data_IF_790407389360
#
_entry.id   IF_790407389360
#
_cell.length_a   1.000
_cell.length_b   1.000
_cell.length_c   1.000
_cell.angle_alpha   90.00
_cell.angle_beta   90.00
_cell.angle_gamma   90.00
#
_symmetry.space_group_name_H-M   'P 1'
#
loop_
_entity.id
_entity.type
_entity.pdbx_description
1 polymer ?
#
# COMPACT_ATOMS: atom_id res chain seq x y z
N UNK A 1 -11.74 -8.13 14.00
CA UNK A 1 -10.30 -8.28 15.13
C UNK A 1 -9.22 -8.08 13.75
N UNK A 2 -7.91 -7.32 14.67
CA UNK A 2 -6.82 -7.19 14.03
C UNK A 2 -6.49 -8.40 13.28
N UNK A 3 -5.60 -8.93 12.84
CA UNK A 3 -4.64 -9.61 11.91
C UNK A 3 -3.87 -9.96 12.88
N UNK A 4 -2.51 -8.85 13.31
CA UNK A 4 -1.88 -9.11 14.35
C UNK A 4 -1.89 -8.78 15.56
N UNK A 5 -2.91 -8.67 16.39
CA UNK A 5 -3.34 -8.61 17.52
C UNK A 5 -3.73 -10.27 17.86
N UNK A 6 -4.16 -10.64 16.78
CA UNK A 6 -4.79 -12.09 17.27
C UNK A 6 -2.92 -13.07 16.66
N UNK A 7 -2.50 -12.91 16.06
CA UNK A 7 -1.12 -12.90 16.10
C UNK A 7 -0.36 -12.76 17.50
N UNK A 8 -0.25 -11.94 17.92
CA UNK A 8 0.00 -11.58 19.18
C UNK A 8 -0.56 -12.48 19.99
N UNK A 9 -2.07 -12.46 20.08
CA UNK A 9 -2.27 -13.38 21.35
C UNK A 9 -1.64 -15.17 20.93
N UNK A 10 -1.91 -15.30 19.91
CA UNK A 10 -1.38 -16.67 19.46
C UNK A 10 0.48 -17.03 19.95
N UNK A 11 0.97 -15.92 19.73
CA UNK A 11 2.48 -15.86 20.44
C UNK A 11 2.74 -16.06 22.23
N UNK A 12 2.12 -15.47 22.25
CA UNK A 12 1.05 -15.63 23.77
C UNK A 12 1.44 -17.25 24.65
N UNK A 13 0.75 -17.17 24.04
CA UNK A 13 -0.03 -18.89 24.16
C UNK A 13 0.77 -20.34 23.52
N UNK A 14 2.06 -20.04 22.50
CA UNK A 14 2.68 -20.76 22.27
C UNK A 14 1.79 -21.20 20.59
N UNK A 15 1.03 -21.05 20.48
CA UNK A 15 0.28 -21.31 19.20
C UNK A 15 0.20 -20.56 17.98
N UNK A 16 1.69 -19.76 17.72
CA UNK A 16 1.72 -18.89 16.32
C UNK A 16 1.66 -20.26 14.71
N UNK A 17 0.90 -19.50 13.94
CA UNK A 17 1.21 -20.28 12.52
C UNK A 17 2.34 -20.70 12.35
N UNK A 18 2.69 -21.64 11.74
CA UNK A 18 4.31 -21.74 11.17
C UNK A 18 4.61 -21.13 10.09
N UNK A 19 3.90 -20.34 9.50
CA UNK A 19 4.31 -19.52 8.20
C UNK A 19 3.50 -17.89 8.93
N UNK A 20 4.12 -16.83 8.84
CA UNK A 20 3.40 -15.49 8.95
C UNK A 20 3.53 -14.68 7.38
N UNK A 21 2.46 -14.27 6.38
CA UNK A 21 2.67 -13.18 5.88
C UNK A 21 2.37 -11.76 6.29
N UNK A 22 3.21 -10.74 6.21
CA UNK A 22 3.13 -9.42 6.15
C UNK A 22 3.34 -8.53 5.41
N UNK A 23 2.24 -7.84 5.69
CA UNK A 23 1.78 -6.42 4.78
C UNK A 23 2.29 -5.38 5.37
N UNK A 24 3.17 -4.14 5.02
CA UNK A 24 3.80 -3.17 5.25
C UNK A 24 3.95 -2.67 6.89
N UNK A 25 3.37 -1.62 7.51
CA UNK A 25 3.29 -0.62 8.65
C UNK A 25 3.29 -1.85 9.76
N UNK A 26 1.85 -2.81 9.66
CA UNK A 26 1.96 -3.43 10.91
C UNK A 26 2.23 -4.45 11.03
N UNK A 27 3.15 -5.21 9.80
CA UNK A 27 4.33 -6.23 10.21
C UNK A 27 5.52 -5.67 10.77
N UNK A 28 5.86 -4.52 10.84
CA UNK A 28 7.03 -4.42 11.57
C UNK A 28 6.87 -4.16 13.24
N UNK A 29 5.70 -3.83 13.39
CA UNK A 29 5.42 -3.51 15.02
C UNK A 29 5.14 -5.44 15.70
N UNK A 30 4.85 -6.47 14.79
CA UNK A 30 4.37 -7.36 15.36
C UNK A 30 5.76 -8.05 15.35
N UNK A 31 7.04 -7.90 14.25
CA UNK A 31 8.01 -8.28 13.80
C UNK A 31 8.89 -7.60 15.73
N UNK A 32 8.76 -6.59 15.52
CA UNK A 32 10.01 -5.74 16.63
C UNK A 32 9.18 -5.92 18.23
N UNK A 33 8.08 -6.03 18.08
CA UNK A 33 7.67 -6.42 19.27
C UNK A 33 7.13 -7.74 19.52
N UNK A 34 7.23 -7.99 19.47
CA UNK A 34 6.86 -9.52 19.50
C UNK A 34 7.64 -10.63 19.28
N UNK A 35 8.03 -10.82 17.60
CA UNK A 35 9.08 -11.90 17.16
C UNK A 35 10.33 -11.84 17.71
N UNK A 36 10.85 -10.66 17.61
CA UNK A 36 12.35 -10.91 17.75
C UNK A 36 12.43 -10.28 19.01
N UNK A 37 11.92 -10.06 19.83
CA UNK A 37 12.41 -10.29 21.61
C UNK A 37 12.42 -11.16 22.41
N UNK A 38 11.07 -12.33 21.36
CA UNK A 38 10.78 -13.71 22.14
C UNK A 38 11.76 -14.58 21.57
N UNK A 39 12.13 -14.15 20.20
CA UNK A 39 12.94 -15.25 19.30
C UNK A 39 12.02 -16.57 18.86
N UNK A 40 10.93 -15.87 18.47
CA UNK A 40 9.87 -16.56 17.85
C UNK A 40 9.75 -16.64 16.21
N UNK A 41 11.13 -16.47 15.64
CA UNK A 41 11.11 -16.52 14.04
C UNK A 41 12.50 -17.65 13.53
N UNK A 42 12.04 -18.26 12.26
CA UNK A 42 13.41 -18.82 12.09
C UNK A 42 14.12 -17.71 11.30
N UNK A 43 15.73 -17.43 11.71
CA UNK A 43 16.60 -17.39 10.25
C UNK A 43 16.52 -17.69 8.87
N UNK A 44 16.25 -16.50 8.15
CA UNK A 44 16.17 -17.09 6.51
C UNK A 44 17.54 -17.00 5.73
N UNK A 45 18.23 -16.57 6.29
CA UNK A 45 20.14 -16.66 6.06
C UNK A 45 20.14 -18.10 5.48
N UNK A 46 20.36 -18.62 5.62
CA UNK A 46 20.97 -19.91 5.10
C UNK A 46 19.91 -20.52 3.94
N UNK A 47 18.51 -20.27 4.64
CA UNK A 47 17.43 -20.83 3.59
C UNK A 47 17.90 -19.55 1.99
N UNK A 48 18.26 -18.56 1.94
CA UNK A 48 18.33 -17.08 1.11
C UNK A 48 20.07 -17.92 0.34
N UNK A 49 20.46 -18.24 1.00
CA UNK A 49 22.45 -18.33 0.64
C UNK A 49 21.94 -19.75 -0.24
N UNK A 50 21.59 -20.83 0.34
CA UNK A 50 21.23 -22.42 -0.55
C UNK A 50 20.01 -21.67 -1.77
N UNK A 51 18.90 -21.32 -1.44
CA UNK A 51 18.31 -20.53 -2.91
C UNK A 51 18.81 -19.23 -3.74
N UNK A 52 19.60 -19.33 -4.16
CA UNK A 52 20.20 -17.53 -4.87
C UNK A 52 19.71 -17.42 -5.95
N UNK A 53 18.21 -18.08 -6.12
CA UNK A 53 17.46 -17.76 -7.51
C UNK A 53 16.56 -17.01 -6.64
N UNK A 54 15.92 -17.60 -5.66
CA UNK A 54 15.10 -16.39 -4.48
C UNK A 54 16.01 -15.29 -4.44
N UNK A 55 17.24 -15.41 -3.59
CA UNK A 55 17.70 -14.25 -3.07
C UNK A 55 18.09 -13.18 -4.28
N UNK A 56 18.33 -13.70 -5.44
CA UNK A 56 18.45 -12.29 -6.61
C UNK A 56 17.13 -11.83 -6.81
N UNK A 57 16.04 -12.34 -6.62
CA UNK A 57 14.82 -11.26 -6.82
C UNK A 57 14.93 -10.74 -6.12
N UNK A 58 15.23 -10.89 -4.94
CA UNK A 58 14.95 -9.86 -3.60
C UNK A 58 15.99 -8.45 -3.76
N UNK A 59 15.09 -7.60 -3.77
CA UNK A 59 15.67 -6.21 -3.67
C UNK A 59 16.60 -6.13 -2.38
N UNK A 60 17.67 -4.75 -3.01
CA UNK A 60 18.88 -4.96 -1.39
C UNK A 60 17.88 -4.38 -0.48
N UNK A 61 16.95 -2.99 -0.86
CA UNK A 61 16.69 -2.18 0.14
C UNK A 61 15.32 -3.09 1.30
N UNK A 62 14.72 -4.41 0.55
CA UNK A 62 13.97 -5.01 0.86
C UNK A 62 14.76 -5.97 1.98
N UNK A 63 16.03 -6.52 1.45
CA UNK A 63 16.72 -7.30 1.98
C UNK A 63 17.27 -6.55 3.66
N UNK A 64 17.13 -5.55 3.12
CA UNK A 64 18.20 -4.47 4.50
C UNK A 64 17.08 -4.33 5.42
N UNK A 65 16.13 -4.13 4.71
CA UNK A 65 14.99 -3.77 5.61
C UNK A 65 14.28 -5.06 7.01
N UNK A 66 14.73 -6.07 6.03
CA UNK A 66 14.22 -7.49 6.47
C UNK A 66 15.51 -8.06 7.94
N UNK A 67 16.48 -7.67 7.73
CA UNK A 67 17.61 -7.60 8.46
C UNK A 67 17.90 -7.07 9.95
N UNK A 68 17.90 -7.53 11.10
CA UNK A 68 17.71 -7.11 12.32
C UNK A 68 19.31 -6.69 12.46
N UNK A 69 19.87 -6.30 13.72
CA UNK A 69 20.86 -5.67 14.53
C UNK A 69 21.48 -6.87 14.43
N UNK A 70 21.20 -8.10 14.79
CA UNK A 70 22.04 -9.14 15.03
C UNK A 70 22.54 -10.07 13.78
N UNK A 71 22.02 -9.62 12.66
CA UNK A 71 22.51 -10.08 11.38
C UNK A 71 21.09 -10.81 10.92
N UNK A 72 20.12 -11.76 11.66
CA UNK A 72 19.11 -12.44 11.07
C UNK A 72 18.21 -11.83 9.89
N UNK A 73 17.92 -12.25 9.53
CA UNK A 73 16.66 -11.94 8.08
C UNK A 73 15.88 -12.64 8.70
N UNK A 74 14.64 -11.67 8.77
CA UNK A 74 13.24 -12.09 9.61
C UNK A 74 12.25 -12.35 8.32
N UNK A 75 12.54 -13.38 7.78
CA UNK A 75 11.45 -13.97 6.35
C UNK A 75 11.71 -13.51 5.38
N UNK A 76 11.48 -13.92 3.95
CA UNK A 76 11.61 -13.77 2.61
C UNK A 76 10.95 -12.38 2.12
N UNK A 77 11.47 -11.37 1.89
CA UNK A 77 10.85 -10.28 1.14
C UNK A 77 10.03 -10.44 -0.17
N UNK A 78 8.99 -9.76 0.07
CA UNK A 78 8.38 -10.09 -1.01
C UNK A 78 9.02 -9.23 -2.56
N UNK A 79 9.24 -10.56 -3.43
CA UNK A 79 9.55 -9.47 -4.26
C UNK A 79 9.12 -8.97 -5.72
N UNK A 80 8.03 -8.97 -5.67
CA UNK A 80 6.86 -7.91 -6.37
C UNK A 80 6.20 -6.58 -5.92
N UNK A 81 6.78 -5.67 -6.78
CA UNK A 81 6.20 -4.65 -5.97
C UNK A 81 5.18 -3.90 -6.84
N UNK A 82 3.83 -3.82 -6.56
CA UNK A 82 2.82 -3.00 -6.82
C UNK A 82 2.87 -1.35 -6.76
N UNK A 83 2.33 -0.90 -7.77
CA UNK A 83 2.27 0.39 -8.28
C UNK A 83 1.20 0.78 -7.72
N UNK A 84 0.58 2.02 -7.44
CA UNK A 84 -0.12 2.58 -6.61
C UNK A 84 -0.54 4.01 -7.42
N UNK A 85 -1.56 3.97 -8.02
CA UNK A 85 -2.08 5.13 -8.56
C UNK A 85 -3.66 5.96 -8.47
N UNK A 86 -4.41 5.41 -9.08
CA UNK A 86 -5.80 5.51 -8.79
C UNK A 86 -7.09 4.82 -10.00
N UNK A 87 -8.09 4.82 -9.85
CA UNK A 87 -9.40 4.09 -10.58
C UNK A 87 -9.98 5.31 -11.04
N UNK A 88 -10.70 5.53 -12.21
CA UNK A 88 -11.81 5.91 -12.26
C UNK A 88 -12.76 5.71 -13.46
N UNK A 89 -14.12 5.97 -13.19
CA UNK A 89 -15.36 5.26 -14.04
C UNK A 89 -15.19 6.29 -15.45
N UNK A 90 -15.42 5.63 -16.26
CA UNK A 90 -15.40 6.79 -17.76
C UNK A 90 -16.75 7.25 -17.61
N UNK A 91 -18.06 6.42 -17.59
CA UNK A 91 -19.02 6.96 -17.54
C UNK A 91 -19.64 8.21 -16.54
N UNK A 92 -18.80 8.44 -15.42
CA UNK A 92 -18.88 9.78 -14.67
C UNK A 92 -18.03 10.47 -14.69
N UNK A 93 -16.64 10.29 -14.91
CA UNK A 93 -15.30 10.80 -15.27
C UNK A 93 -14.25 10.58 -16.23
N UNK A 94 -14.41 11.95 -17.51
CA UNK A 94 -13.98 11.24 -18.52
C UNK A 94 -13.02 12.55 -19.03
N UNK A 95 -11.56 12.11 -18.59
CA UNK A 95 -10.37 13.27 -19.11
C UNK A 95 -10.04 13.22 -20.10
N UNK A 96 -9.63 14.63 -20.34
CA UNK A 96 -8.96 15.01 -21.92
C UNK A 96 -7.77 14.43 -22.30
N UNK A 97 -6.74 13.95 -21.11
CA UNK A 97 -5.54 13.73 -21.31
C UNK A 97 -5.35 12.88 -20.04
N UNK A 98 -4.49 11.78 -19.89
CA UNK A 98 -4.14 11.11 -19.02
C UNK A 98 -3.98 11.94 -17.50
N UNK A 99 -4.57 11.12 -16.52
CA UNK A 99 -4.46 12.03 -15.23
C UNK A 99 -2.88 12.49 -14.77
N UNK A 100 -2.40 11.15 -14.75
CA UNK A 100 -0.73 11.52 -14.94
C UNK A 100 -0.11 13.06 -15.00
N UNK A 101 -0.82 13.27 -16.34
CA UNK A 101 -0.18 14.27 -17.15
C UNK A 101 -0.58 15.75 -16.29
N UNK A 102 -1.89 15.71 -15.65
CA UNK A 102 -2.00 16.91 -15.20
C UNK A 102 -1.16 17.58 -13.85
N UNK A 103 -1.04 18.76 -13.48
CA UNK A 103 -0.60 18.69 -12.45
C UNK A 103 -2.36 18.39 -11.06
N UNK A 104 -1.65 18.81 -9.47
CA UNK A 104 -2.99 18.84 -8.92
C UNK A 104 -3.71 19.53 -9.52
N UNK A 105 -4.29 20.79 -9.49
CA UNK A 105 -4.41 21.69 -9.71
C UNK A 105 -5.48 21.53 -10.94
N UNK A 106 -5.11 20.99 -12.02
CA UNK A 106 -5.68 20.59 -13.67
C UNK A 106 -6.53 19.42 -13.17
N UNK A 107 -6.03 18.76 -12.34
CA UNK A 107 -6.91 17.42 -12.00
C UNK A 107 -8.24 17.71 -10.87
N UNK A 108 -8.20 18.66 -10.24
CA UNK A 108 -9.29 19.26 -9.38
C UNK A 108 -10.07 19.68 -9.89
N UNK A 109 -9.90 20.93 -11.19
CA UNK A 109 -10.44 21.32 -12.00
C UNK A 109 -11.05 20.51 -12.79
N UNK A 110 -10.74 19.60 -13.53
CA UNK A 110 -11.15 18.47 -14.66
C UNK A 110 -12.08 17.87 -14.03
N UNK A 111 -12.50 17.60 -12.50
CA UNK A 111 -13.48 16.76 -12.12
C UNK A 111 -14.48 17.45 -11.80
N UNK A 112 -14.48 18.66 -11.56
CA UNK A 112 -15.73 19.58 -11.50
C UNK A 112 -16.72 18.90 -10.47
N UNK A 113 -18.12 18.55 -10.78
CA UNK A 113 -18.95 18.12 -9.45
C UNK A 113 -18.86 16.55 -9.31
N UNK A 114 -17.81 16.02 -10.30
CA UNK A 114 -17.74 14.47 -9.51
C UNK A 114 -17.04 14.32 -8.41
N UNK A 115 -17.16 13.15 -7.75
CA UNK A 115 -17.07 12.72 -6.33
C UNK A 115 -15.91 12.08 -6.48
N UNK A 116 -14.71 12.19 -5.57
CA UNK A 116 -13.81 11.15 -4.85
C UNK A 116 -14.37 10.55 -3.59
N UNK A 117 -14.12 8.70 -3.83
CA UNK A 117 -14.51 8.32 -2.78
C UNK A 117 -13.32 7.97 -1.53
N UNK A 118 -13.49 8.41 -0.49
CA UNK A 118 -12.22 8.46 1.00
C UNK A 118 -12.84 7.65 1.84
N UNK A 119 -11.50 6.68 2.58
CA UNK A 119 -11.51 6.05 4.01
C UNK A 119 -11.46 7.16 4.48
N UNK A 120 -11.90 7.31 5.82
CA UNK A 120 -11.76 8.39 6.15
C UNK A 120 -11.63 7.24 8.32
N UNK A 121 -12.48 5.95 8.29
CA UNK A 121 -11.68 5.35 9.58
C UNK A 121 -11.26 4.09 9.30
N UNK A 122 -10.77 3.74 10.47
CA UNK A 122 -10.16 2.12 10.36
C UNK A 122 -8.57 2.77 10.34
N UNK A 123 -7.88 2.27 9.80
CA UNK A 123 -6.97 3.47 9.73
C UNK A 123 -6.06 4.67 8.82
N UNK A 124 -7.75 4.33 7.73
CA UNK A 124 -7.70 5.15 6.66
C UNK A 124 -6.63 5.37 5.44
N UNK A 125 -5.88 4.08 5.80
CA UNK A 125 -4.81 4.04 4.14
C UNK A 125 -5.04 4.49 2.91
N UNK A 126 -6.43 3.98 2.55
CA UNK A 126 -5.86 4.53 1.23
C UNK A 126 -6.49 6.34 1.27
N UNK A 127 -6.69 7.06 2.11
CA UNK A 127 -6.18 8.28 2.17
C UNK A 127 -4.95 8.81 2.14
N UNK A 128 -4.27 7.87 3.37
CA UNK A 128 -2.94 8.03 2.83
C UNK A 128 -1.95 7.66 1.15
N UNK A 129 -2.86 7.26 0.95
CA UNK A 129 -1.86 6.94 -0.30
C UNK A 129 -2.13 8.36 -1.37
N UNK A 130 -3.10 8.99 -1.48
CA UNK A 130 -3.64 10.16 -1.84
C UNK A 130 -2.74 11.03 -1.45
N UNK A 131 -2.66 11.36 -0.19
CA UNK A 131 -1.85 12.24 0.61
C UNK A 131 -0.28 12.02 0.34
N UNK A 132 0.29 10.99 0.09
CA UNK A 132 1.49 10.55 -0.31
C UNK A 132 1.92 11.24 -1.60
N UNK A 133 0.54 11.57 -2.81
CA UNK A 133 0.96 11.61 -4.13
C UNK A 133 1.11 13.15 -3.67
N UNK A 134 0.02 14.18 -3.23
CA UNK A 134 0.36 15.45 -2.59
C UNK A 134 1.26 16.04 -2.26
N UNK A 135 2.07 15.02 -0.99
CA UNK A 135 3.45 15.11 -0.84
C UNK A 135 4.44 15.19 -1.55
N UNK A 136 4.48 14.56 -2.94
CA UNK A 136 5.56 13.68 -3.71
C UNK A 136 5.28 14.79 -5.10
N UNK A 137 4.12 16.16 -5.02
CA UNK A 137 4.26 17.18 -5.72
C UNK A 137 4.42 18.36 -5.17
N UNK A 138 4.58 18.64 -4.06
CA UNK A 138 5.21 19.85 -3.06
C UNK A 138 6.98 19.53 -3.15
N UNK A 139 6.98 21.14 -3.19
CA UNK A 139 8.61 21.09 -3.03
C UNK A 139 9.65 20.34 -2.08
N UNK A 140 10.23 19.24 -2.66
CA UNK A 140 11.53 18.50 -1.18
C UNK A 140 10.31 17.48 -0.93
N UNK A 141 9.19 17.27 -1.64
CA UNK A 141 8.57 16.06 -0.59
C UNK A 141 8.66 14.98 -1.13
N UNK A 142 9.07 15.00 -2.23
CA UNK A 142 9.72 13.51 -3.27
C UNK A 142 10.77 13.22 -2.50
N UNK A 143 11.86 13.93 -2.27
CA UNK A 143 13.18 13.45 -1.69
C UNK A 143 12.73 13.28 0.04
N UNK A 144 12.01 13.83 0.46
CA UNK A 144 11.37 13.43 1.96
C UNK A 144 10.59 12.16 1.92
N UNK A 145 10.00 11.54 1.23
CA UNK A 145 9.05 10.43 1.06
C UNK A 145 10.46 9.29 1.18
N UNK A 146 11.13 9.51 -0.19
CA UNK A 146 12.15 8.49 -0.52
C UNK A 146 13.37 8.03 0.34
N UNK A 147 13.46 9.40 1.00
CA UNK A 147 14.27 9.53 2.33
C UNK A 147 14.20 8.21 3.50
N UNK A 148 12.77 8.53 3.67
CA UNK A 148 12.27 7.63 4.76
C UNK A 148 11.43 6.95 4.10
N UNK A 149 11.70 6.07 2.99
CA UNK A 149 11.78 4.74 2.80
C UNK A 149 12.29 3.84 3.67
N UNK A 150 11.58 2.57 4.19
CA UNK A 150 11.93 1.69 4.93
C UNK A 150 12.42 2.39 6.30
N UNK A 151 12.51 3.40 7.31
CA UNK A 151 12.67 4.11 7.82
C UNK A 151 11.39 5.41 8.54
N UNK A 152 11.36 5.39 9.98
CA UNK A 152 10.27 6.55 10.47
C UNK A 152 10.36 7.71 10.32
N UNK A 153 9.89 8.69 9.88
CA UNK A 153 9.25 9.94 10.16
C UNK A 153 8.63 10.15 11.19
N UNK A 154 9.54 11.02 12.04
CA UNK A 154 8.69 11.37 13.55
C UNK A 154 8.32 13.46 13.37
N UNK A 155 8.77 14.09 11.97
CA UNK A 155 8.04 15.37 12.16
C UNK A 155 7.19 15.70 11.02
N UNK A 156 5.97 15.54 11.04
CA UNK A 156 5.10 16.22 10.36
C UNK A 156 5.06 17.64 10.03
N UNK A 157 5.65 18.45 10.29
CA UNK A 157 5.41 20.02 10.48
C UNK A 157 6.33 20.24 9.06
N UNK A 158 6.67 19.51 7.78
CA UNK A 158 7.55 19.82 6.71
C UNK A 158 6.71 20.89 6.37
N UNK A 159 7.03 21.91 5.55
CA UNK A 159 6.57 22.32 4.77
C UNK A 159 5.81 21.77 3.91
N UNK A 160 6.40 21.04 2.99
CA UNK A 160 5.52 19.51 1.97
C UNK A 160 4.57 19.19 2.50
N UNK A 161 4.52 18.73 3.38
CA UNK A 161 3.48 17.69 4.40
C UNK A 161 2.27 18.59 4.48
N UNK A 162 2.69 20.00 5.12
CA UNK A 162 1.55 21.23 5.32
C UNK A 162 0.99 21.63 3.94
N UNK A 163 1.74 21.85 2.99
CA UNK A 163 1.13 22.45 1.99
C UNK A 163 -0.06 21.27 1.12
N UNK A 164 0.60 19.59 1.43
CA UNK A 164 -0.28 18.34 0.94
C UNK A 164 -1.50 18.28 1.89
N UNK A 165 -1.70 18.52 3.93
CA UNK A 165 -2.54 18.38 3.47
C UNK A 165 -3.80 19.57 3.79
N UNK A 166 -2.95 21.04 3.35
CA UNK A 166 -4.18 21.85 2.83
C UNK A 166 -4.88 21.63 1.72
N UNK A 167 -4.02 20.94 0.58
CA UNK A 167 -4.34 20.07 -1.19
C UNK A 167 -5.51 19.50 -0.32
N UNK A 168 -5.31 18.31 0.94
CA UNK A 168 -6.42 17.04 0.90
C UNK A 168 -7.40 17.85 0.94
N UNK A 169 -7.54 18.58 2.01
CA UNK A 169 -8.59 19.26 3.06
C UNK A 169 -9.58 20.42 1.68
N UNK A 170 -8.51 20.78 0.89
CA UNK A 170 -9.24 21.82 0.19
C UNK A 170 -10.25 20.20 -0.84
N UNK A 171 -9.34 19.70 -1.30
CA UNK A 171 -10.34 18.67 -2.73
C UNK A 171 -11.52 17.47 -1.98
N UNK A 172 -10.67 17.58 -0.57
CA UNK A 172 -12.00 17.08 0.39
C UNK A 172 -13.58 17.91 0.36
N UNK A 173 -13.12 19.02 0.61
CA UNK A 173 -13.96 20.42 0.65
C UNK A 173 -14.70 20.04 -0.60
N UNK A 174 -14.65 19.96 -1.52
CA UNK A 174 -15.07 20.48 -3.05
C UNK A 174 -15.57 18.75 -3.79
N UNK A 175 -14.98 17.35 -3.27
CA UNK A 175 -15.39 16.65 -4.36
C UNK A 175 -15.34 15.22 -3.52
N UNK A 176 -15.35 15.21 -2.19
CA UNK A 176 -15.75 14.13 -1.08
C UNK A 176 -17.04 13.90 -1.89
N UNK A 177 -16.96 12.15 -1.41
CA UNK A 177 -18.28 11.51 -1.86
C UNK A 177 -19.50 11.68 -0.21
N UNK A 178 -20.95 11.86 -0.94
CA UNK A 178 -21.06 12.29 0.46
C UNK A 178 -21.28 11.24 1.96
N UNK A 179 -20.95 9.96 1.44
CA UNK A 179 -20.66 8.75 2.58
C UNK A 179 -19.30 8.89 2.68
N UNK A 180 -18.38 9.69 2.63
CA UNK A 180 -16.82 9.51 2.77
C UNK A 180 -16.67 9.76 4.33
N UNK A 181 -17.20 10.25 5.10
CA UNK A 181 -17.28 10.68 6.33
C UNK A 181 -18.03 9.76 7.22
N UNK A 182 -16.78 8.88 8.08
CA UNK A 182 -17.14 7.26 8.75
C UNK A 182 -16.99 6.22 8.22
N UNK A 183 -16.34 6.15 6.47
CA UNK A 183 -16.08 5.11 5.32
C UNK A 183 -15.06 4.89 6.09
N UNK A 184 -15.25 3.04 6.24
CA UNK A 184 -14.17 2.55 5.74
C UNK A 184 -13.57 2.03 4.71
N UNK A 185 -12.99 1.04 4.32
CA UNK A 185 -12.29 0.57 3.02
C UNK A 185 -13.83 0.21 2.25
N UNK A 186 -14.39 -0.72 2.19
CA UNK A 186 -15.25 -1.31 2.03
C UNK A 186 -16.87 -0.36 1.47
N UNK A 187 -16.76 0.84 2.42
CA UNK A 187 -17.47 1.96 1.90
C UNK A 187 -17.01 2.92 0.66
N UNK A 188 -15.76 2.88 0.75
CA UNK A 188 -15.13 3.56 -0.30
C UNK A 188 -14.91 2.70 -1.53
N UNK A 189 -14.85 1.62 -1.44
CA UNK A 189 -14.77 1.12 -2.32
C UNK A 189 -16.87 0.74 -3.16
N UNK A 190 -17.13 0.50 -2.06
CA UNK A 190 -18.57 0.63 -2.83
C UNK A 190 -19.08 2.15 -3.00
N UNK A 191 -18.69 2.97 -2.95
CA UNK A 191 -18.96 4.80 -3.42
C UNK A 191 -18.52 4.62 -5.01
N UNK A 192 -17.72 4.01 -5.19
CA UNK A 192 -17.03 3.51 -6.90
C UNK A 192 -18.15 2.58 -7.63
N UNK A 193 -18.03 2.04 -7.03
CA UNK A 193 -19.06 0.42 -7.71
C UNK A 193 -20.48 0.67 -7.54
N UNK A 194 -20.93 1.59 -6.98
CA UNK A 194 -22.24 2.48 -7.35
C UNK A 194 -22.15 3.68 -7.37
N UNK A 195 -21.48 4.32 -8.58
CA UNK A 195 -21.44 5.27 -9.29
C UNK A 195 -21.64 6.41 -8.23
N UNK A 196 -21.55 6.44 -6.99
CA UNK A 196 -21.54 7.46 -6.15
C UNK A 196 -20.12 8.26 -5.88
N UNK A 197 -19.01 7.85 -6.56
CA UNK A 197 -18.00 8.05 -6.68
C UNK A 197 -17.68 7.94 -7.94
N UNK A 198 -16.45 8.99 -8.89
CA UNK A 198 -16.54 9.20 -10.31
C UNK A 198 -14.52 8.06 -9.74
N UNK A 199 -13.74 8.58 -8.69
CA UNK A 199 -12.48 8.24 -8.64
C UNK A 199 -12.04 7.50 -7.27
N UNK A 200 -11.29 6.67 -7.09
CA UNK A 200 -11.04 6.37 -6.12
C UNK A 200 -9.52 6.11 -5.99
N UNK A 201 -8.69 6.35 -4.78
CA UNK A 201 -7.09 6.23 -4.83
C UNK A 201 -7.02 4.65 -4.66
N UNK A 202 -6.53 3.64 -5.39
CA UNK A 202 -6.26 2.29 -4.45
C UNK A 202 -4.99 1.48 -5.33
N UNK A 203 -4.90 0.21 -5.34
CA UNK A 203 -4.10 -0.17 -5.71
C UNK A 203 -4.37 -1.64 -6.78
N UNK A 204 -3.39 -1.92 -7.25
CA UNK A 204 -3.87 -2.99 -8.43
C UNK A 204 -4.86 -4.19 -8.29
N UNK A 205 -4.49 -4.45 -6.65
CA UNK A 205 -5.32 -5.45 -5.96
C UNK A 205 -6.82 -5.50 -5.91
N UNK A 206 -7.41 -4.08 -6.15
CA UNK A 206 -8.82 -3.39 -6.41
C UNK A 206 -9.21 -4.27 -7.92
N UNK A 207 -8.69 -4.65 -9.07
CA UNK A 207 -8.51 -4.87 -10.16
C UNK A 207 -9.65 -6.30 -10.28
N UNK A 208 -9.40 -6.68 -9.33
CA UNK A 208 -10.54 -8.32 -9.09
C UNK A 208 -12.38 -7.67 -8.91
N UNK A 209 -12.08 -6.74 -8.20
CA UNK A 209 -13.29 -5.90 -7.99
C UNK A 209 -14.68 -5.60 -9.31
N UNK A 210 -13.60 -5.20 -10.12
CA UNK A 210 -14.29 -5.03 -11.60
C UNK A 210 -14.29 -6.04 -12.34
N UNK A 211 -14.68 -7.43 -12.16
CA UNK A 211 -14.36 -8.36 -13.19
C UNK A 211 -15.84 -8.77 -13.48
N UNK A 212 -16.35 -9.19 -14.44
CA UNK A 212 -17.65 -9.64 -14.77
C UNK A 212 -18.59 -10.33 -13.37
N UNK A 213 -17.49 -11.41 -12.69
CA UNK A 213 -17.96 -12.61 -11.68
C UNK A 213 -18.59 -11.64 -10.64
N UNK A 214 -18.41 -9.96 -10.76
CA UNK A 214 -18.44 -9.39 -9.27
C UNK A 214 -19.94 -8.37 -9.50
N UNK A 215 -20.54 -8.72 -10.32
CA UNK A 215 -21.41 -7.68 -10.71
C UNK A 215 -22.32 -7.57 -9.45
N UNK A 216 -22.58 -8.56 -8.85
CA UNK A 216 -22.97 -8.51 -7.33
C UNK A 216 -23.01 -8.07 -6.28
N UNK A 217 -22.14 -7.62 -6.27
CA UNK A 217 -21.38 -6.26 -5.62
C UNK A 217 -21.44 -4.78 -6.37
N UNK A 218 -22.06 -4.42 -7.57
CA UNK A 218 -22.17 -3.42 -8.20
C UNK A 218 -23.66 -2.95 -8.04
N UNK A 219 -24.13 -1.78 -7.95
CA UNK A 219 -25.56 -1.01 -7.83
C UNK A 219 -25.54 0.32 -8.88
N UNK A 220 -26.63 1.05 -9.07
CA UNK A 220 -26.83 2.03 -9.70
C UNK A 220 -26.13 2.27 -10.84
N UNK A 221 -26.38 1.34 -12.06
CA UNK A 221 -25.67 0.97 -13.15
C UNK A 221 -24.07 1.15 -13.02
N UNK A 222 -23.12 0.89 -12.44
CA UNK A 222 -22.11 0.78 -12.40
C UNK A 222 -21.30 -0.67 -13.12
N UNK A 223 -20.28 -0.51 -14.34
CA UNK A 223 -19.75 -1.10 -15.34
C UNK A 223 -18.49 -1.18 -15.17
N UNK A 224 -17.81 -2.34 -14.18
CA UNK A 224 -16.57 -2.74 -14.32
C UNK A 224 -15.75 -2.24 -15.05
N UNK A 225 -16.17 -2.78 -16.65
CA UNK A 225 -15.48 -2.96 -18.02
C UNK A 225 -15.31 -0.80 -18.17
N UNK A 226 -16.03 -0.20 -17.38
CA UNK A 226 -15.51 0.95 -17.63
C UNK A 226 -15.05 1.78 -16.61
N UNK A 227 -14.07 0.90 -16.22
CA UNK A 227 -12.93 1.26 -14.95
C UNK A 227 -11.49 1.39 -15.76
N UNK A 228 -10.68 3.04 -15.46
CA UNK A 228 -9.55 2.76 -15.84
C UNK A 228 -8.84 3.05 -14.82
N UNK A 229 -7.32 2.99 -15.11
CA UNK A 229 -5.95 2.78 -14.20
C UNK A 229 -5.62 4.05 -14.59
N UNK A 230 -4.59 4.61 -13.92
CA UNK A 230 -3.87 5.58 -13.86
C UNK A 230 -2.99 5.76 -12.82
N UNK A 231 -2.05 6.55 -12.92
CA UNK A 231 -0.70 7.32 -12.09
C UNK A 231 -1.37 8.73 -11.64
N UNK A 232 -0.91 8.78 -10.34
CA UNK A 232 -1.62 10.65 -9.91
C UNK A 232 -1.36 11.37 -10.63
N UNK A 233 -1.60 12.68 -10.01
CA UNK A 233 -1.34 13.99 -11.08
C UNK A 233 -0.05 14.40 -10.51
N UNK A 234 0.56 15.14 -11.20
CA UNK A 234 2.17 15.18 -11.57
C UNK A 234 2.67 13.94 -12.01
N UNK A 235 2.65 12.84 -12.90
CA UNK A 235 2.85 11.67 -12.71
C UNK A 235 3.91 11.17 -11.94
N UNK A 236 2.89 10.93 -10.66
CA UNK A 236 3.88 10.27 -9.34
C UNK A 236 2.80 8.75 -9.03
N UNK A 237 3.20 7.97 -8.67
CA UNK A 237 2.91 6.29 -8.51
C UNK A 237 4.00 6.32 -6.88
N UNK A 238 3.17 5.35 -6.54
CA UNK A 238 3.13 4.85 -5.19
C UNK A 238 3.34 3.44 -5.19
N UNK A 239 4.91 3.35 -4.28
CA UNK A 239 5.73 1.72 -4.63
C UNK A 239 6.58 1.74 -3.45
N UNK A 240 6.55 0.88 -2.40
CA UNK A 240 6.96 0.60 -1.26
C UNK A 240 8.14 -0.75 -1.34
N UNK A 241 9.46 -0.04 -1.84
CA UNK A 241 10.35 -1.10 -2.08
C UNK A 241 10.95 -1.70 -1.04
N UNK A 242 11.05 -0.75 -0.40
CA UNK A 242 11.58 -1.86 1.32
C UNK A 242 10.63 -2.48 1.83
N UNK A 243 9.25 -1.71 1.99
CA UNK A 243 8.41 -2.36 3.01
C UNK A 243 7.64 -3.30 2.72
N UNK A 244 7.35 -3.34 1.45
CA UNK A 244 6.07 -4.57 1.18
C UNK A 244 6.41 -5.85 1.10
N UNK A 245 6.21 -6.48 2.63
CA UNK A 245 5.34 -7.52 2.78
C UNK A 245 6.98 -8.74 3.26
N UNK A 246 6.51 -9.63 3.52
CA UNK A 246 7.46 -10.59 3.57
C UNK A 246 7.16 -11.69 4.49
N UNK A 247 7.27 -13.19 3.99
CA UNK A 247 6.92 -14.30 4.39
C UNK A 247 8.00 -14.74 5.80
N UNK A 248 7.19 -15.18 6.39
CA UNK A 248 8.06 -14.97 7.99
C UNK A 248 8.25 -16.69 8.46
N UNK A 249 8.74 -17.18 8.64
CA UNK A 249 9.00 -18.93 9.00
C UNK A 249 9.07 -18.32 10.35
N UNK A 250 8.32 -19.17 11.73
CA UNK A 250 7.94 -19.02 13.11
C UNK A 250 8.89 -20.47 13.71
N UNK A 251 9.55 -19.99 14.90
CA UNK A 251 9.83 -21.13 15.16
C UNK A 251 9.41 -22.36 15.79
N UNK A 252 7.64 -22.20 15.90
CA UNK A 252 6.88 -22.87 15.97
C UNK A 252 6.13 -24.29 15.37
N UNK A 253 7.73 -24.91 14.77
CA UNK A 253 7.26 -26.24 14.13
C UNK A 253 7.65 -27.76 14.94
N UNK A 254 7.57 -28.83 15.23
CA UNK A 254 7.39 -29.66 15.89
C UNK A 254 8.42 -30.71 15.50
N UNK A 255 8.88 -30.56 14.22
CA UNK A 255 9.83 -31.61 14.14
C UNK A 255 10.41 -30.93 12.59
N UNK A 256 11.78 -31.69 12.42
CA UNK A 256 12.24 -30.95 11.17
C UNK A 256 11.78 -31.16 10.12
N UNK A 257 10.97 -31.94 9.60
CA UNK A 257 9.92 -32.60 8.39
C UNK A 257 9.53 -31.36 8.20
N UNK A 258 8.58 -30.52 9.35
CA UNK A 258 7.52 -29.73 9.72
C UNK A 258 8.53 -28.31 9.11
N UNK A 259 9.30 -28.13 9.52
CA UNK A 259 10.21 -26.85 9.08
C UNK A 259 10.38 -27.20 7.67
N UNK A 260 11.21 -28.35 7.25
CA UNK A 260 11.41 -28.42 5.86
C UNK A 260 9.72 -28.62 5.03
N UNK A 261 8.97 -28.86 5.30
CA UNK A 261 7.86 -28.49 4.32
C UNK A 261 7.69 -26.76 4.55
N UNK A 262 7.76 -25.93 5.65
CA UNK A 262 7.59 -24.70 5.33
C UNK A 262 8.36 -23.99 4.13
N UNK A 263 9.73 -24.45 4.60
CA UNK A 263 10.59 -23.84 3.69
C UNK A 263 10.65 -24.14 2.08
N UNK A 264 10.18 -25.40 2.06
CA UNK A 264 9.46 -25.81 0.28
C UNK A 264 8.58 -25.22 0.00
N UNK A 265 7.62 -24.67 0.71
CA UNK A 265 6.15 -23.81 0.35
C UNK A 265 6.64 -22.66 -0.08
N UNK A 266 7.77 -22.07 1.02
CA UNK A 266 8.64 -20.99 0.48
C UNK A 266 8.96 -20.48 -0.72
N UNK A 267 9.81 -21.45 -0.97
CA UNK A 267 10.29 -22.21 -2.02
C UNK A 267 8.89 -21.80 -3.69
N UNK A 268 8.13 -22.62 -3.58
CA UNK A 268 7.26 -22.72 -4.49
C UNK A 268 6.68 -21.18 -4.52
N UNK A 269 6.10 -20.71 -3.27
CA UNK A 269 5.71 -19.22 -3.76
C UNK A 269 6.83 -18.48 -4.79
N UNK A 270 7.93 -18.59 -4.79
CA UNK A 270 8.85 -17.79 -5.62
C UNK A 270 9.15 -18.35 -6.93
N UNK A 271 8.83 -19.84 -6.90
CA UNK A 271 8.51 -20.19 -8.00
C UNK A 271 8.27 -19.34 -9.60
N UNK A 272 8.45 -19.00 -10.41
CA UNK A 272 8.35 -18.37 -11.30
C UNK A 272 6.91 -18.28 -11.82
N UNK A 273 6.32 -19.51 -11.72
CA UNK A 273 4.95 -19.83 -12.45
C UNK A 273 3.83 -18.95 -11.45
N UNK A 274 4.25 -19.48 -9.94
CA UNK A 274 3.36 -18.53 -8.97
C UNK A 274 3.59 -17.05 -8.75
N UNK A 275 4.77 -16.91 -9.07
CA UNK A 275 5.46 -15.07 -9.30
C UNK A 275 4.23 -14.57 -10.52
N UNK A 276 4.14 -15.47 -11.05
CA UNK A 276 3.71 -14.85 -12.34
C UNK A 276 1.96 -14.96 -12.48
N UNK A 277 1.70 -15.89 -11.38
CA UNK A 277 -0.34 -15.82 -11.32
C UNK A 277 -0.42 -15.03 -10.32
N UNK A 278 0.27 -15.14 -9.40
CA UNK A 278 -0.19 -13.70 -8.33
C UNK A 278 0.25 -12.66 -8.70
N UNK A 279 0.99 -12.39 -9.47
CA UNK A 279 1.13 -10.66 -10.23
C UNK A 279 -0.17 -10.53 -10.98
N UNK A 280 -0.53 -11.11 -11.88
CA UNK A 280 -1.84 -11.28 -12.73
C UNK A 280 -3.28 -11.09 -11.44
N UNK A 281 -3.34 -11.27 -10.17
CA UNK A 281 -4.20 -11.16 -9.52
C UNK A 281 -4.11 -9.82 -8.65
N UNK A 282 -3.08 -9.80 -7.88
CA UNK A 282 -2.31 -8.64 -7.41
C UNK A 282 -2.11 -7.60 -8.17
N UNK A 283 -2.04 -7.41 -9.28
CA UNK A 283 -0.88 -6.66 -9.64
C UNK A 283 0.48 -6.63 -9.54
N UNK A 284 1.39 -5.57 -10.21
CA UNK A 284 2.59 -5.08 -9.43
C UNK A 284 3.52 -5.96 -10.73
N UNK A 285 5.02 -5.68 -10.09
CA UNK A 285 6.02 -6.25 -10.97
C UNK A 285 6.82 -6.57 -10.36
N UNK A 286 8.29 -7.49 -10.81
CA UNK A 286 9.49 -8.24 -10.22
C UNK A 286 10.25 -7.35 -11.04
N UNK A 287 10.97 -6.35 -10.48
CA UNK A 287 12.17 -6.10 -11.83
C UNK A 287 12.96 -6.38 -11.99
N UNK A 288 13.26 -7.51 -10.73
CA UNK A 288 14.44 -8.52 -11.20
C UNK A 288 14.51 -9.66 -11.85
N UNK A 289 13.25 -10.17 -12.30
CA UNK A 289 12.88 -11.16 -13.20
C UNK A 289 12.68 -11.13 -14.77
N UNK A 290 12.84 -11.73 -15.22
CA UNK A 290 12.59 -11.65 -17.11
C UNK A 290 10.90 -12.91 -17.18
N UNK A 291 9.73 -11.85 -17.56
CA UNK A 291 8.76 -12.51 -17.92
C UNK A 291 8.75 -13.45 -18.94
N UNK A 292 7.61 -15.00 -18.53
CA UNK A 292 7.43 -15.90 -19.55
C UNK A 292 6.47 -15.13 -20.72
N UNK A 293 6.24 -15.47 -21.95
CA UNK A 293 5.50 -14.87 -22.83
C UNK A 293 4.07 -15.20 -22.40
N UNK A 294 3.79 -16.48 -21.58
CA UNK A 294 2.46 -16.76 -21.12
C UNK A 294 1.99 -15.44 -20.49
N UNK A 295 2.74 -15.30 -19.55
CA UNK A 295 2.74 -14.20 -18.90
C UNK A 295 2.32 -12.59 -19.43
N UNK A 296 3.00 -12.41 -20.32
CA UNK A 296 2.92 -11.46 -21.01
C UNK A 296 1.88 -10.79 -21.92
N UNK A 297 1.06 -12.05 -22.16
CA UNK A 297 0.20 -12.25 -23.01
C UNK A 297 -1.14 -12.17 -22.45
N UNK A 298 -1.12 -12.77 -21.34
CA UNK A 298 -1.80 -12.90 -20.46
C UNK A 298 -2.43 -11.72 -19.52
N UNK A 299 -1.30 -10.55 -19.26
CA UNK A 299 -1.12 -9.09 -19.01
C UNK A 299 -1.73 -8.19 -20.02
N UNK A 300 -1.39 -8.40 -21.35
CA UNK A 300 -1.78 -7.06 -22.22
C UNK A 300 -3.36 -7.80 -22.46
N UNK A 301 -3.96 -8.64 -22.22
CA UNK A 301 -4.98 -9.33 -22.52
C UNK A 301 -5.89 -8.62 -21.23
N UNK A 302 -5.70 -7.88 -20.36
CA UNK A 302 -6.17 -7.74 -19.34
C UNK A 302 -5.60 -6.30 -18.84
N UNK A 303 -6.66 -5.24 -19.56
CA UNK A 303 -6.78 -3.89 -19.99
C UNK A 303 -6.50 -3.05 -18.82
N UNK A 304 -7.13 -3.10 -17.47
CA UNK A 304 -6.67 -2.23 -16.62
C UNK A 304 -5.41 -2.58 -15.60
N UNK A 305 -5.29 -3.98 -15.55
CA UNK A 305 -3.88 -4.15 -15.19
C UNK A 305 -2.37 -3.73 -15.96
N UNK A 306 -2.68 -3.37 -17.50
CA UNK A 306 -2.00 -3.07 -18.21
C UNK A 306 -1.92 -1.65 -18.54
N UNK A 307 -3.14 -0.74 -18.29
CA UNK A 307 -3.34 0.77 -18.32
C UNK A 307 -2.46 1.24 -16.95
N UNK A 308 -2.18 0.40 -15.39
CA UNK A 308 -1.58 0.90 -14.66
C UNK A 308 -0.50 0.68 -14.87
N UNK A 309 0.37 -0.21 -15.25
CA UNK A 309 1.51 -0.93 -15.36
C UNK A 309 2.39 0.16 -16.27
N UNK A 310 1.35 0.50 -17.48
CA UNK A 310 1.64 1.41 -18.51
C UNK A 310 1.81 3.17 -18.24
N UNK A 311 0.97 3.41 -17.31
CA UNK A 311 0.89 4.32 -16.72
C UNK A 311 2.41 5.02 -16.28
N UNK A 312 2.89 3.86 -15.60
CA UNK A 312 4.18 4.34 -14.73
C UNK A 312 5.80 4.00 -15.99
N UNK A 313 6.01 5.37 -16.45
CA UNK A 313 7.38 5.66 -17.47
C UNK A 313 8.66 6.35 -16.82
N UNK A 314 9.68 6.59 -17.46
CA UNK A 314 10.69 6.76 -17.31
C UNK A 314 10.45 7.94 -16.32
N UNK A 315 9.88 8.77 -16.83
CA UNK A 315 9.90 10.28 -15.85
C UNK A 315 8.56 10.19 -14.22
N UNK A 316 7.99 8.88 -14.14
CA UNK A 316 7.32 8.95 -12.90
C UNK A 316 8.12 9.08 -11.54
N UNK A 317 7.71 9.86 -10.61
CA UNK A 317 8.18 10.27 -9.34
C UNK A 317 7.44 9.03 -8.77
N UNK A 318 8.29 8.22 -8.51
CA UNK A 318 8.13 6.86 -7.69
C UNK A 318 8.46 7.12 -5.88
N UNK A 319 7.31 6.95 -5.18
CA UNK A 319 7.86 7.56 -3.70
C UNK A 319 6.97 6.26 -3.34
N UNK A 320 7.43 5.75 -1.20
CA UNK A 320 6.80 5.35 -0.79
C UNK A 320 5.27 5.98 -0.58
N UNK A 321 4.56 4.78 0.43
CA UNK A 321 3.34 5.76 0.85
C UNK A 321 3.36 6.10 2.32
N UNK A 322 3.14 7.54 2.80
CA UNK A 322 3.76 7.66 4.27
C UNK A 322 3.52 7.13 5.22
N UNK A 323 2.01 6.53 5.18
CA UNK A 323 2.06 5.70 5.80
C UNK A 323 2.93 4.06 6.72
N UNK A 324 4.30 4.18 5.76
CA UNK A 324 5.12 2.97 5.76
C UNK A 324 6.05 3.91 6.78
N UNK A 325 5.97 5.03 6.42
CA UNK A 325 7.63 6.08 6.94
C UNK A 325 6.67 6.31 8.37
N UNK A 326 5.74 6.30 8.98
CA UNK A 326 4.83 6.31 10.15
C UNK A 326 5.28 5.35 11.02
N UNK A 327 5.38 5.66 12.51
CA UNK A 327 5.47 4.58 13.90
C UNK A 327 3.86 3.62 13.38
N UNK A 328 3.73 2.73 13.80
CA UNK A 328 2.60 1.84 13.05
C UNK A 328 1.56 2.12 14.20
N UNK A 329 1.27 2.77 15.39
CA UNK A 329 0.45 3.52 16.78
C UNK A 329 -0.04 4.88 15.70
N UNK A 330 0.76 5.28 15.05
CA UNK A 330 0.39 6.63 14.26
C UNK A 330 -0.28 6.60 13.10
N UNK A 331 0.11 5.52 11.80
CA UNK A 331 -0.47 5.15 10.98
C UNK A 331 -1.99 4.44 10.93
N UNK A 332 -1.82 3.48 12.23
CA UNK A 332 -3.41 2.48 12.14
C UNK A 332 -4.04 3.69 13.08
N UNK A 333 -4.05 4.46 13.95
CA UNK A 333 -5.18 4.92 15.26
C UNK A 333 -4.89 6.48 15.05
N UNK A 334 -3.67 7.30 15.10
CA UNK A 334 -3.93 8.48 14.92
C UNK A 334 -4.23 9.30 13.84
N UNK A 335 -3.81 9.19 12.59
CA UNK A 335 -4.43 9.31 11.21
C UNK A 335 -5.67 9.48 11.36
N UNK A 336 -5.95 8.44 11.18
CA UNK A 336 -7.52 7.82 10.89
C UNK A 336 -8.59 9.35 11.83
N UNK A 337 -8.03 9.17 13.31
CA UNK A 337 -8.79 10.16 14.18
C UNK A 337 -8.50 11.60 14.17
N UNK A 338 -7.43 11.81 13.62
CA UNK A 338 -6.90 13.40 12.99
C UNK A 338 -8.13 13.71 11.81
N UNK A 339 -7.73 12.89 10.97
CA UNK A 339 -8.35 13.20 9.40
C UNK A 339 -9.97 13.39 9.40
N UNK A 340 -10.69 12.80 10.41
CA UNK A 340 -11.54 12.82 10.68
C UNK A 340 -12.50 14.93 11.14
N UNK A 341 -11.27 15.11 11.74
CA UNK A 341 -11.00 16.35 13.09
C UNK A 341 -11.07 17.33 11.64
N UNK A 342 -10.12 17.26 10.79
CA UNK A 342 -9.43 17.94 9.88
C UNK A 342 -10.60 17.64 8.98
N UNK A 343 -11.06 17.21 8.11
CA UNK A 343 -12.58 17.11 7.38
C UNK A 343 -13.59 17.48 7.73
N UNK A 344 -14.31 17.59 8.74
CA UNK A 344 -15.01 18.11 9.65
C UNK A 344 -14.86 19.60 10.14
N UNK A 345 -13.85 20.08 10.16
CA UNK A 345 -13.16 21.20 10.19
C UNK A 345 -13.17 22.16 11.86
N UNK A 346 -12.86 20.65 12.59
CA UNK A 346 -12.85 20.89 13.69
C UNK A 346 -10.92 21.07 14.37
N UNK A 347 -10.19 20.27 13.47
CA UNK A 347 -8.52 20.51 13.06
C UNK A 347 -8.66 21.70 12.18
N UNK A 348 -7.19 22.45 11.82
CA UNK A 348 -6.65 22.99 11.02
C UNK A 348 -5.33 21.92 10.67
N UNK A 349 -5.47 22.27 9.49
CA UNK A 349 -3.75 21.46 8.56
C UNK A 349 -2.90 21.52 9.68
N UNK A 350 -2.41 22.70 9.95
CA UNK A 350 -1.21 22.84 11.14
C UNK A 350 -1.29 22.24 12.33
N UNK A 351 -2.83 22.20 12.89
CA UNK A 351 -2.98 21.39 13.91
C UNK A 351 -2.48 19.72 13.72
N UNK A 352 -3.10 19.00 12.69
CA UNK A 352 -3.01 17.71 12.16
C UNK A 352 -1.07 17.45 11.96
N UNK A 353 -0.69 18.27 11.29
CA UNK A 353 0.31 18.09 11.30
C UNK A 353 1.41 17.85 12.53
N UNK A 354 1.25 18.94 13.21
CA UNK A 354 1.84 19.21 14.94
C UNK A 354 1.20 18.05 15.88
N UNK A 355 -0.18 17.32 15.76
CA UNK A 355 -0.65 16.58 16.54
C UNK A 355 -0.08 15.00 15.91
N UNK A 356 0.24 14.59 14.88
CA UNK A 356 0.62 13.47 14.52
C UNK A 356 2.14 13.55 14.75
N UNK A 357 3.29 14.77 14.74
CA UNK A 357 4.64 14.60 14.95
C UNK A 357 4.61 14.69 16.54
N UNK A 358 3.91 15.21 17.62
CA UNK A 358 3.73 15.13 19.01
C UNK A 358 3.51 13.54 19.09
N UNK A 359 1.91 12.93 18.89
CA UNK A 359 2.05 11.37 18.52
C UNK A 359 3.59 10.71 18.11
N UNK A 360 4.32 10.57 16.89
CA UNK A 360 5.17 10.04 16.39
C UNK A 360 6.31 10.19 17.48
N UNK A 361 6.85 11.43 17.78
CA UNK A 361 7.78 11.50 19.11
C UNK A 361 7.33 11.13 20.39
N UNK A 362 6.26 10.45 20.58
CA UNK A 362 5.99 10.15 21.91
C UNK A 362 6.39 8.19 21.65
N UNK A 363 6.60 7.98 20.56
CA UNK A 363 6.77 6.17 20.33
C UNK A 363 8.79 5.98 20.67
N UNK A 364 8.84 6.99 20.48
CA UNK A 364 10.58 6.94 21.20
C UNK A 364 10.59 6.76 22.20
N UNK A 365 9.65 6.67 23.28
CA UNK A 365 10.32 6.23 24.45
C UNK A 365 9.91 4.61 25.16
#
# INVERSE_FOLDING_TARGET
DDYFSQLSMLAQTGNLPLIVCGAPSTTADFVDTVLVPQNLYYPMNDFLNENTQIKNLCLDSSVAYSTKENGDIIGVPAVYVPTVGLFYNEDLYKPEKSVGSMTVEEFQTSLGENKLAFQTVDNAWTSMLYLSALIANEEGGAELLAEYDGKTLYDYNQPCILAAVEKLKALWDTNAAANSLGAAYADAANALMSNQAAVICNGPWMNGDFTADKTANWSNDFDGAKVHGDVYPGNVALANTATYGRWIVTNNYKSEEELKCALEFIKFLYSQEELEAFMLIEGGQCPKMTYSEGYLAELNANTLLTEQTMAVNADTVIVPNIATCMPSSVADQVFAADLVQLVNGTMTPEQFCADLTVKAEETKN
#
